data_IF_671643219402
#
_entry.id   IF_671643219402
#
_cell.length_a   1.000
_cell.length_b   1.000
_cell.length_c   1.000
_cell.angle_alpha   90.00
_cell.angle_beta   90.00
_cell.angle_gamma   90.00
#
_symmetry.space_group_name_H-M   'P 1'
#
loop_
_entity.id
_entity.type
_entity.pdbx_description
1 polymer ?
#
# COMPACT_ATOMS: atom_id res chain seq x y z
N UNK A 1 1.07 18.14 0.68
CA UNK A 1 0.62 17.11 2.04
C UNK A 1 0.93 15.49 1.46
N UNK A 2 0.73 15.12 2.33
CA UNK A 2 1.56 13.63 1.98
C UNK A 2 0.99 12.36 1.32
N UNK A 3 -0.58 13.17 0.67
CA UNK A 3 -1.09 11.91 -0.34
C UNK A 3 -0.71 12.58 -1.55
N UNK A 4 0.23 13.86 -2.05
CA UNK A 4 0.97 13.93 -3.27
C UNK A 4 2.08 13.08 -3.17
N UNK A 5 2.88 13.24 -1.91
CA UNK A 5 4.33 13.14 -1.90
C UNK A 5 4.45 11.37 -1.71
N UNK A 6 3.55 10.53 -1.22
CA UNK A 6 3.49 9.07 -1.01
C UNK A 6 4.05 8.86 -2.28
N UNK A 7 3.08 8.86 -4.03
CA UNK A 7 2.87 8.14 -4.67
C UNK A 7 3.85 8.94 -5.42
N UNK A 8 4.56 9.95 -5.29
CA UNK A 8 5.90 10.44 -6.21
C UNK A 8 7.06 9.43 -5.87
N UNK A 9 6.81 9.26 -4.33
CA UNK A 9 8.52 8.59 -3.68
C UNK A 9 8.24 7.40 -3.97
N UNK A 10 6.79 6.33 -4.21
CA UNK A 10 6.81 4.78 -4.89
C UNK A 10 7.09 5.27 -6.54
N UNK A 11 7.21 6.14 -7.02
CA UNK A 11 6.98 5.91 -8.71
C UNK A 11 9.02 6.13 -8.89
N UNK A 12 9.62 7.09 -7.96
CA UNK A 12 10.86 7.48 -7.67
C UNK A 12 11.37 6.09 -7.19
N UNK A 13 10.68 5.11 -6.80
CA UNK A 13 11.06 3.67 -6.35
C UNK A 13 11.99 4.16 -4.76
N UNK A 14 11.48 5.46 -3.92
CA UNK A 14 12.17 5.66 -2.56
C UNK A 14 11.26 4.80 -2.02
N UNK A 15 11.16 3.63 -1.81
CA UNK A 15 9.94 2.92 -0.93
C UNK A 15 9.82 3.19 0.23
N UNK A 16 11.15 2.81 1.35
CA UNK A 16 10.70 3.95 2.21
C UNK A 16 10.30 4.95 2.86
N UNK A 17 10.66 6.17 2.04
CA UNK A 17 10.26 7.65 1.81
C UNK A 17 8.27 7.03 1.84
N UNK A 18 7.70 5.95 0.83
CA UNK A 18 6.82 5.90 0.45
C UNK A 18 5.92 5.73 1.78
N UNK A 19 6.65 4.57 2.09
CA UNK A 19 5.93 4.31 3.32
C UNK A 19 5.67 5.00 4.31
N UNK A 20 6.71 5.57 4.47
CA UNK A 20 6.25 6.98 5.33
C UNK A 20 5.45 8.07 5.23
N UNK A 21 5.63 8.61 4.39
CA UNK A 21 4.50 9.15 3.45
C UNK A 21 2.65 8.44 3.40
N UNK A 22 3.11 7.22 2.97
CA UNK A 22 1.57 6.62 3.33
C UNK A 22 1.23 6.90 5.07
N UNK A 23 1.79 6.42 5.64
CA UNK A 23 1.63 6.29 7.23
C UNK A 23 0.92 7.38 7.98
N UNK A 24 2.17 8.21 7.50
CA UNK A 24 1.52 10.23 7.73
C UNK A 24 0.18 10.36 7.36
N UNK A 25 -0.21 10.04 5.72
CA UNK A 25 -1.05 10.43 5.88
C UNK A 25 -2.40 10.22 6.12
N UNK A 26 -2.44 8.74 6.72
CA UNK A 26 -3.21 7.81 7.39
C UNK A 26 -3.22 8.67 8.54
N UNK A 27 -2.09 8.86 9.45
CA UNK A 27 -2.09 9.34 10.88
C UNK A 27 -2.89 10.73 10.82
N UNK A 28 -2.29 11.90 9.80
CA UNK A 28 -2.89 12.66 9.77
C UNK A 28 -4.52 13.09 9.44
N UNK A 29 -4.52 12.75 8.11
CA UNK A 29 -5.72 12.90 7.48
C UNK A 29 -6.54 11.80 7.08
N UNK A 30 -7.03 10.77 8.17
CA UNK A 30 -7.36 9.75 8.38
C UNK A 30 -7.24 8.40 7.43
N UNK A 31 -8.01 7.31 7.23
CA UNK A 31 -7.84 6.22 6.08
C UNK A 31 -8.62 6.46 5.12
N UNK A 32 -8.18 5.83 4.21
CA UNK A 32 -8.79 5.95 2.62
C UNK A 32 -8.31 4.40 2.45
N UNK A 33 -8.99 3.76 1.08
CA UNK A 33 -8.45 2.81 0.33
C UNK A 33 -7.51 2.98 -0.32
N UNK A 34 -7.27 3.68 -1.26
CA UNK A 34 -6.22 4.46 -2.08
C UNK A 34 -4.65 4.51 -1.08
N UNK A 35 -4.81 5.13 0.28
CA UNK A 35 -4.17 5.15 0.94
C UNK A 35 -3.17 4.14 1.64
N UNK A 36 -4.31 2.96 1.99
CA UNK A 36 -3.80 1.79 2.27
C UNK A 36 -3.67 0.31 1.18
N UNK A 37 -3.56 0.88 0.37
CA UNK A 37 -3.62 -0.09 -1.21
C UNK A 37 -2.10 0.45 -1.70
N UNK A 38 -1.63 2.00 -2.05
CA UNK A 38 -0.66 2.75 -1.67
C UNK A 38 0.52 2.14 -0.85
N UNK A 39 -0.10 2.03 0.78
CA UNK A 39 0.71 1.44 1.63
C UNK A 39 1.37 -0.03 1.15
N UNK A 40 0.60 -1.24 1.10
CA UNK A 40 0.56 -1.86 0.75
C UNK A 40 1.33 -2.28 -0.67
N UNK A 41 1.08 -1.49 -1.53
CA UNK A 41 2.42 -1.20 -2.80
C UNK A 41 3.75 -1.06 -2.50
N UNK A 42 3.82 -0.25 -1.53
CA UNK A 42 5.40 0.59 -0.82
C UNK A 42 5.59 -0.29 -0.38
N UNK A 43 4.90 -1.22 0.28
CA UNK A 43 5.81 -2.42 1.27
C UNK A 43 6.50 -3.24 0.36
N UNK A 44 5.29 -4.03 -0.63
CA UNK A 44 5.41 -4.90 -1.70
C UNK A 44 6.78 -4.86 -2.23
N UNK A 45 6.87 -3.36 -2.94
CA UNK A 45 7.68 -3.07 -3.74
C UNK A 45 9.67 -3.18 -2.95
N UNK A 46 9.15 -2.56 -1.18
CA UNK A 46 10.67 -2.44 -0.60
C UNK A 46 10.52 -3.64 -0.13
N UNK A 47 10.39 -4.53 -0.49
CA UNK A 47 10.58 -6.39 -0.14
C UNK A 47 10.70 -7.19 -1.45
N UNK A 48 11.07 -6.40 -2.31
CA UNK A 48 11.02 -6.79 -3.83
C UNK A 48 10.26 -7.78 -4.28
N UNK A 49 8.70 -7.82 -4.27
CA UNK A 49 7.35 -7.94 -5.35
C UNK A 49 6.91 -8.96 -4.34
N UNK A 50 7.58 -8.99 -3.33
CA UNK A 50 6.81 -9.96 -1.91
C UNK A 50 5.67 -9.49 -0.99
N UNK A 51 4.76 -9.84 -1.13
CA UNK A 51 3.15 -9.57 -0.28
C UNK A 51 3.54 -10.14 1.06
N UNK A 52 4.44 -9.52 1.51
CA UNK A 52 4.53 -10.26 3.05
C UNK A 52 3.64 -9.54 3.93
N UNK A 53 3.22 -10.23 5.20
CA UNK A 53 2.11 -10.34 6.04
C UNK A 53 1.88 -8.69 6.66
N UNK A 54 2.50 -7.85 6.51
CA UNK A 54 2.04 -6.08 6.36
C UNK A 54 1.93 -5.42 5.41
N UNK A 55 2.31 -5.73 3.90
CA UNK A 55 1.54 -5.61 2.60
C UNK A 55 0.08 -6.22 2.65
N UNK A 56 -0.44 -7.26 2.72
CA UNK A 56 -1.42 -8.07 2.75
C UNK A 56 -2.30 -7.32 3.60
N UNK A 57 -1.61 -7.25 5.26
CA UNK A 57 -2.51 -6.22 6.06
C UNK A 57 -3.11 -4.81 5.20
N UNK A 58 -1.92 -4.44 4.58
CA UNK A 58 -2.30 -2.97 4.04
C UNK A 58 -3.43 -3.40 3.12
N UNK A 59 -3.39 -4.52 1.96
CA UNK A 59 -4.62 -4.13 0.92
C UNK A 59 -5.58 -4.91 1.84
N UNK A 60 -5.84 -5.94 2.72
CA UNK A 60 -7.14 -6.22 3.50
C UNK A 60 -7.65 -5.04 4.10
N UNK A 61 -7.23 -4.31 4.74
CA UNK A 61 -7.55 -3.03 5.18
C UNK A 61 -8.26 -2.02 3.71
N UNK A 62 -7.45 -1.92 2.52
CA UNK A 62 -7.94 -1.04 1.67
C UNK A 62 -9.50 -1.90 1.09
N UNK A 63 -9.74 -2.91 1.08
CA UNK A 63 -10.84 -3.85 0.93
C UNK A 63 -12.15 -3.78 1.93
N UNK A 64 -11.71 -3.21 2.88
CA UNK A 64 -12.06 -2.98 4.09
C UNK A 64 -13.24 -1.74 4.15
N UNK A 65 -12.37 -0.68 2.70
CA UNK A 65 -12.98 0.56 2.59
C UNK A 65 -13.67 0.59 1.09
N UNK A 66 -13.02 -0.19 0.78
CA UNK A 66 -13.56 -0.49 -0.46
C UNK A 66 -13.55 -1.78 -1.36
N UNK A 67 -14.37 -2.88 -1.65
CA UNK A 67 -14.56 -4.29 -2.03
C UNK A 67 -13.90 -4.29 -3.00
N UNK A 68 -14.43 -3.29 -3.98
CA UNK A 68 -14.24 -3.22 -5.55
C UNK A 68 -12.43 -2.44 -5.75
N UNK A 69 -11.65 -2.79 -5.04
CA UNK A 69 -10.32 -2.36 -4.77
C UNK A 69 -9.59 -2.96 -5.79
N UNK A 70 -9.22 -2.47 -7.26
CA UNK A 70 -8.31 -3.30 -8.01
C UNK A 70 -7.30 -4.08 -7.58
N UNK A 71 -6.54 -3.28 -6.93
CA UNK A 71 -5.06 -2.91 -6.90
C UNK A 71 -4.74 -3.69 -5.60
N UNK A 72 -5.93 -3.53 -4.58
CA UNK A 72 -5.99 -4.67 -3.09
C UNK A 72 -6.02 -6.04 -3.56
N UNK A 73 -7.03 -6.28 -4.79
CA UNK A 73 -7.24 -7.61 -5.02
C UNK A 73 -6.48 -7.91 -6.23
N UNK A 74 -5.56 -7.30 -6.43
CA UNK A 74 -4.46 -8.01 -7.60
C UNK A 74 -3.20 -8.59 -6.59
N UNK A 75 -2.58 -7.28 -5.55
CA UNK A 75 -1.45 -7.87 -4.89
C UNK A 75 -2.27 -8.81 -3.89
N UNK A 76 -3.31 -9.41 -3.42
CA UNK A 76 -3.41 -10.32 -2.62
C UNK A 76 -3.05 -11.49 -3.42
N UNK A 77 -3.92 -11.58 -4.61
CA UNK A 77 -3.80 -13.05 -5.45
C UNK A 77 -2.65 -13.26 -5.78
N UNK A 78 -1.53 -11.83 -5.97
CA UNK A 78 -0.12 -12.26 -6.19
C UNK A 78 0.70 -12.71 -4.66
N UNK A 79 0.13 -12.33 -3.61
CA UNK A 79 0.76 -13.02 -2.14
C UNK A 79 0.29 -14.62 -2.35
N UNK A 80 -0.96 -15.29 -2.77
CA UNK A 80 -1.95 -16.22 -2.85
C UNK A 80 -0.41 -17.28 -3.21
N UNK A 81 -0.45 -16.54 -4.91
CA UNK A 81 0.87 -17.07 -5.56
C UNK A 81 2.16 -17.93 -4.86
N UNK A 82 2.93 -16.69 -3.62
CA UNK A 82 4.04 -17.03 -3.23
C UNK A 82 3.90 -17.83 -2.09
N UNK A 83 3.10 -18.32 -1.76
CA UNK A 83 2.52 -19.76 -0.49
C UNK A 83 2.71 -20.88 -0.96
#
# INVERSE_FOLDING_TARGET
>A
GWDVLAPIYLRLQRFPDAITAYRNAIRLDGDSAVRQAGLGEAIASAAGGIVSADAQNAFQAALKLDPANAKANFYLAVGLAQE
#
